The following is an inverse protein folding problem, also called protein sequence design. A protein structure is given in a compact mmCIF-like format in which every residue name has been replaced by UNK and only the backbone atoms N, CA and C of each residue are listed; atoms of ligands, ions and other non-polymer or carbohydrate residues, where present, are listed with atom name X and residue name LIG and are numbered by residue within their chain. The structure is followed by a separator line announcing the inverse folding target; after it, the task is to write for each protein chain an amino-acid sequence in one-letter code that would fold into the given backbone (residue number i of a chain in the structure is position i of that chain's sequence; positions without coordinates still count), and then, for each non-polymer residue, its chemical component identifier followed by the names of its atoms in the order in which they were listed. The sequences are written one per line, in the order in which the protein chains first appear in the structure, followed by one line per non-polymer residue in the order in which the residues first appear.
data_IF_683997980591
#
_entry.id   IF_683997980591
#
_cell.length_a   1.000
_cell.length_b   1.000
_cell.length_c   1.000
_cell.angle_alpha   90.00
_cell.angle_beta   90.00
_cell.angle_gamma   90.00
#
_symmetry.space_group_name_H-M   'P 1'
#
loop_
_entity.id
_entity.type
_entity.pdbx_description
1 polymer ?
#
# COMPACT_ATOMS: atom_id res chain seq x y z
N UNK A 1 -0.46 12.16 -24.46
CA UNK A 1 0.99 11.87 -23.82
C UNK A 1 1.35 10.30 -24.56
N UNK A 2 0.40 9.54 -24.99
CA UNK A 2 0.79 8.26 -25.38
C UNK A 2 2.04 8.12 -26.71
N UNK A 3 2.00 9.31 -27.47
CA UNK A 3 3.28 9.67 -28.31
C UNK A 3 4.71 9.87 -27.67
N UNK A 4 4.17 10.73 -26.80
CA UNK A 4 5.74 11.10 -26.30
C UNK A 4 5.96 9.72 -25.28
N UNK A 5 5.72 8.96 -24.65
CA UNK A 5 5.41 7.75 -23.95
C UNK A 5 5.89 6.58 -24.65
N UNK A 6 5.51 6.54 -26.04
CA UNK A 6 6.26 5.77 -26.99
C UNK A 6 7.47 5.70 -27.68
N UNK A 7 7.84 7.01 -27.20
CA UNK A 7 8.84 7.70 -28.01
C UNK A 7 9.93 7.23 -26.92
N UNK A 8 10.03 7.47 -26.23
CA UNK A 8 10.51 7.46 -24.99
C UNK A 8 10.73 5.59 -24.86
N UNK A 9 9.93 4.65 -25.05
CA UNK A 9 10.22 3.37 -25.12
C UNK A 9 11.07 2.77 -26.56
N UNK A 10 10.52 3.14 -27.35
CA UNK A 10 11.34 3.28 -28.79
C UNK A 10 12.89 3.38 -28.55
N UNK A 11 13.18 4.65 -27.61
CA UNK A 11 14.31 5.23 -27.76
C UNK A 11 15.51 5.10 -27.17
N UNK A 12 14.77 4.62 -25.78
CA UNK A 12 15.67 5.14 -24.46
C UNK A 12 15.13 3.25 -23.71
N UNK A 13 13.62 2.98 -23.82
CA UNK A 13 13.32 1.65 -23.23
C UNK A 13 12.61 1.95 -22.02
N UNK A 14 11.92 0.71 -20.99
CA UNK A 14 11.21 1.02 -20.05
C UNK A 14 11.62 1.72 -18.89
N UNK A 15 12.64 1.58 -18.38
CA UNK A 15 13.37 2.15 -17.38
C UNK A 15 13.34 3.75 -17.41
N UNK A 16 13.10 4.11 -18.36
CA UNK A 16 13.16 6.09 -18.65
C UNK A 16 11.71 6.30 -18.51
N UNK A 17 11.00 5.26 -17.88
CA UNK A 17 9.36 5.69 -17.44
C UNK A 17 9.26 5.53 -16.02
N UNK A 18 9.28 6.97 -15.35
CA UNK A 18 9.13 7.21 -14.16
C UNK A 18 7.29 7.30 -13.66
N UNK A 19 6.91 6.83 -13.17
CA UNK A 19 5.89 6.51 -11.87
C UNK A 19 5.57 7.01 -10.79
N UNK A 20 4.66 7.91 -10.17
CA UNK A 20 4.10 7.90 -8.75
C UNK A 20 3.12 7.45 -8.56
N UNK A 21 3.00 6.68 -7.39
CA UNK A 21 1.21 5.88 -8.27
C UNK A 21 0.74 5.86 -6.75
N UNK A 22 -0.65 5.54 -6.30
CA UNK A 22 -1.20 4.72 -5.35
C UNK A 22 -1.15 3.71 -5.68
N UNK A 23 -0.82 2.79 -4.18
CA UNK A 23 -0.91 1.47 -3.76
C UNK A 23 -2.19 0.70 -3.00
N UNK A 24 -2.65 1.68 -2.13
CA UNK A 24 -3.71 1.78 -1.01
C UNK A 24 -5.20 1.36 -1.56
N UNK A 25 -6.31 1.21 -0.48
CA UNK A 25 -7.62 0.96 -0.42
C UNK A 25 -8.38 2.16 -0.88
N UNK A 26 -9.84 2.49 -0.84
CA UNK A 26 -10.65 3.51 -0.66
C UNK A 26 -10.47 4.45 -1.91
N UNK A 27 -10.99 5.85 -1.24
CA UNK A 27 -11.47 6.44 -2.35
C UNK A 27 -9.36 7.04 -3.03
N UNK A 28 -9.21 7.10 -4.14
CA UNK A 28 -8.40 7.37 -4.57
C UNK A 28 -7.34 6.00 -5.20
N UNK A 29 -7.91 4.84 -4.77
CA UNK A 29 -6.95 3.55 -4.92
C UNK A 29 -8.00 2.82 -5.09
N UNK A 30 -8.05 1.35 -4.07
CA UNK A 30 -8.50 0.06 -4.63
C UNK A 30 -8.08 -0.79 -5.72
N UNK A 31 -8.93 -1.92 -5.17
CA UNK A 31 -9.06 -2.90 -6.30
C UNK A 31 -8.68 -2.66 -7.63
N UNK A 32 -10.05 -2.04 -8.17
CA UNK A 32 -9.79 -1.46 -9.50
C UNK A 32 -8.64 -0.53 -10.32
N UNK A 33 -8.88 0.30 -9.68
CA UNK A 33 -7.51 1.50 -9.77
C UNK A 33 -6.40 0.92 -9.69
N UNK A 34 -6.24 -0.49 -8.43
CA UNK A 34 -4.78 -0.77 -8.46
C UNK A 34 -4.38 -1.56 -9.38
N UNK A 35 -5.17 -2.62 -9.89
CA UNK A 35 -5.31 -3.52 -11.17
C UNK A 35 -5.00 -2.88 -12.77
N UNK A 36 -5.88 -1.74 -12.57
CA UNK A 36 -5.45 -0.93 -14.17
C UNK A 36 -4.43 -0.26 -14.47
N UNK A 37 -3.59 0.46 -12.83
CA UNK A 37 -2.45 1.08 -13.32
C UNK A 37 -1.51 0.01 -13.05
N UNK A 38 -1.68 -0.99 -12.36
CA UNK A 38 -0.72 -2.02 -12.19
C UNK A 38 -0.24 -2.46 -13.61
N UNK A 39 -1.22 -3.28 -13.85
CA UNK A 39 -1.44 -4.01 -15.41
C UNK A 39 -0.86 -2.92 -16.15
N UNK A 40 -1.13 -1.73 -16.20
CA UNK A 40 -0.44 -0.54 -16.90
C UNK A 40 1.42 -0.64 -17.52
N UNK A 41 1.85 -0.23 -15.85
CA UNK A 41 2.72 -0.32 -15.71
C UNK A 41 3.86 -1.25 -15.65
N UNK A 42 3.17 -2.82 -15.21
CA UNK A 42 3.98 -3.79 -14.85
C UNK A 42 3.84 -5.15 -15.80
N UNK A 43 2.96 -4.64 -16.70
CA UNK A 43 2.44 -5.87 -17.83
C UNK A 43 2.52 -4.83 -19.27
N UNK A 44 2.01 -3.66 -19.24
CA UNK A 44 2.36 -3.53 -20.76
C UNK A 44 3.51 -2.56 -21.09
N UNK A 45 3.72 -1.83 -19.88
CA UNK A 45 4.80 -0.81 -20.50
C UNK A 45 6.15 -1.28 -19.90
N UNK A 46 5.95 -2.48 -18.86
CA UNK A 46 7.06 -3.02 -17.85
C UNK A 46 8.43 -2.28 -17.31
N UNK A 47 8.25 -1.07 -17.12
CA UNK A 47 8.80 -0.19 -15.97
C UNK A 47 9.19 -0.48 -14.99
N UNK A 48 10.67 -0.57 -14.51
CA UNK A 48 10.92 -0.32 -13.05
C UNK A 48 10.98 0.43 -12.37
N UNK A 49 11.06 1.75 -13.03
CA UNK A 49 10.92 3.37 -12.81
C UNK A 49 9.87 3.31 -11.72
N UNK A 50 9.20 2.82 -10.89
CA UNK A 50 7.88 3.20 -10.20
C UNK A 50 8.59 2.85 -8.76
N UNK A 51 7.76 4.43 -8.10
CA UNK A 51 7.58 4.71 -6.55
C UNK A 51 6.30 4.60 -6.17
N UNK A 52 5.96 4.44 -4.67
CA UNK A 52 4.39 4.56 -4.72
C UNK A 52 4.14 6.04 -3.72
N UNK A 53 2.83 6.20 -3.18
CA UNK A 53 2.76 7.36 -2.53
C UNK A 53 3.65 7.69 -1.86
N UNK A 54 3.63 7.14 -0.31
CA UNK A 54 4.31 7.26 0.63
C UNK A 54 5.59 6.89 1.04
N UNK A 55 6.07 6.04 0.25
CA UNK A 55 7.47 5.66 0.04
C UNK A 55 8.19 5.62 -1.43
N UNK A 56 9.66 6.29 -1.31
CA UNK A 56 10.37 6.57 -2.48
C UNK A 56 10.76 5.32 -3.42
N UNK A 57 9.94 4.63 -3.29
CA UNK A 57 10.51 3.17 -4.06
C UNK A 57 9.37 1.42 -3.92
N UNK A 58 9.86 0.98 -5.03
CA UNK A 58 8.43 -0.23 -5.10
C UNK A 58 8.82 -1.35 -4.05
N UNK A 59 8.62 -1.02 -2.68
CA UNK A 59 9.09 -1.78 -1.37
C UNK A 59 8.13 -1.61 -0.42
N UNK A 60 8.07 -2.74 0.53
CA UNK A 60 7.08 -2.78 1.68
C UNK A 60 7.43 -2.34 2.92
N UNK A 61 6.08 -1.64 3.74
CA UNK A 61 6.41 -1.35 4.79
C UNK A 61 6.79 -1.99 6.12
N UNK A 62 6.68 -3.82 5.71
CA UNK A 62 6.11 -4.91 6.75
C UNK A 62 7.40 -5.85 5.63
N UNK A 63 8.26 -5.58 5.22
CA UNK A 63 8.99 -6.79 4.83
C UNK A 63 9.38 -7.74 5.83
N UNK A 64 9.85 -7.39 7.51
CA UNK A 64 10.60 -8.43 8.02
C UNK A 64 9.59 -9.08 8.53
N UNK A 65 8.21 -8.76 9.10
CA UNK A 65 7.15 -9.54 9.44
C UNK A 65 6.68 -10.82 7.73
N UNK A 66 6.71 -10.11 7.32
CA UNK A 66 6.36 -10.98 6.15
C UNK A 66 7.77 -11.63 5.57
N UNK A 67 8.93 -11.64 5.20
CA UNK A 67 9.76 -12.35 5.51
C UNK A 67 9.46 -13.42 6.77
N UNK A 68 9.11 -13.58 8.05
CA UNK A 68 9.26 -14.17 8.95
C UNK A 68 7.82 -14.90 8.82
N UNK A 69 6.79 -14.73 7.45
CA UNK A 69 5.75 -15.75 7.46
C UNK A 69 4.61 -14.91 7.91
N UNK A 70 4.59 -14.05 8.46
CA UNK A 70 3.17 -13.35 9.79
C UNK A 70 2.54 -12.10 8.97
N UNK A 71 1.74 -12.13 7.86
CA UNK A 71 1.19 -11.16 7.06
C UNK A 71 1.03 -10.03 7.78
N UNK A 72 1.07 -9.04 7.94
CA UNK A 72 0.67 -7.49 8.83
C UNK A 72 -0.52 -7.07 9.57
N UNK A 73 -1.78 -7.78 8.70
CA UNK A 73 -3.01 -7.83 8.91
C UNK A 73 -3.71 -8.99 9.55
N UNK A 74 -3.29 -10.03 10.41
CA UNK A 74 -3.44 -10.98 10.77
C UNK A 74 -4.27 -11.40 11.89
N UNK A 75 -5.07 -10.29 12.58
CA UNK A 75 -6.31 -10.27 12.98
C UNK A 75 -7.45 -10.05 12.94
N UNK A 76 -8.80 -10.53 13.69
CA UNK A 76 -9.89 -9.30 13.76
C UNK A 76 -9.70 -7.91 14.77
N UNK A 77 -11.01 -7.05 14.42
CA UNK A 77 -11.15 -6.20 15.93
C UNK A 77 -11.88 -6.89 16.97
N UNK A 78 -12.26 -8.21 16.86
CA UNK A 78 -12.81 -8.34 18.32
C UNK A 78 -12.04 -9.01 18.76
N UNK A 79 -10.25 -9.16 18.32
CA UNK A 79 -9.60 -9.96 19.24
C UNK A 79 -9.39 -8.57 20.02
N UNK A 80 -8.94 -7.16 20.07
CA UNK A 80 -9.14 -6.00 20.64
C UNK A 80 -9.60 -5.76 22.10
N UNK A 81 -11.36 -6.55 22.05
CA UNK A 81 -12.47 -6.57 22.73
C UNK A 81 -11.68 -7.96 23.98
N UNK A 82 -11.14 -8.65 23.24
CA UNK A 82 -10.98 -9.88 24.06
C UNK A 82 -9.34 -10.43 25.33
N UNK A 83 -8.65 -8.91 24.83
CA UNK A 83 -7.29 -9.46 24.87
C UNK A 83 -6.97 -8.98 26.33
N UNK A 84 -6.76 -9.58 27.33
CA UNK A 84 -6.05 -9.02 28.58
C UNK A 84 -5.10 -7.60 28.95
N UNK A 85 -4.74 -7.44 27.94
CA UNK A 85 -3.77 -6.00 27.73
C UNK A 85 -3.32 -5.89 26.05
N UNK A 86 -3.64 -4.66 25.88
CA UNK A 86 -3.05 -4.30 24.41
C UNK A 86 -1.59 -3.45 24.19
N UNK A 87 -1.04 -4.10 23.98
CA UNK A 87 0.51 -3.42 23.38
C UNK A 87 0.15 -2.20 22.43
N UNK A 88 0.29 -1.04 22.19
CA UNK A 88 0.37 -0.16 21.09
C UNK A 88 1.27 0.51 20.84
N UNK A 89 2.21 0.58 20.21
CA UNK A 89 3.13 0.65 19.46
C UNK A 89 3.25 1.93 18.68
N UNK A 90 3.58 3.34 18.54
CA UNK A 90 4.03 4.25 17.54
C UNK A 90 2.41 4.24 16.58
N UNK A 91 1.18 4.42 17.08
CA UNK A 91 0.00 4.64 16.56
C UNK A 91 -0.61 6.13 18.19
N UNK A 92 -1.62 6.60 17.65
CA UNK A 92 -2.20 7.74 18.01
C UNK A 92 -3.75 6.90 17.53
N UNK A 93 -4.43 5.95 17.97
CA UNK A 93 -5.01 5.39 17.69
C UNK A 93 -6.50 5.94 17.58
N UNK A 94 -6.85 6.63 18.89
CA UNK A 94 -7.71 7.73 19.24
C UNK A 94 -8.28 8.73 17.58
N UNK A 95 -6.85 9.04 17.02
CA UNK A 95 -6.83 9.93 16.12
C UNK A 95 -7.08 9.53 14.79
N UNK A 96 -6.16 8.30 14.42
CA UNK A 96 -5.60 8.30 13.48
C UNK A 96 -6.68 6.60 13.11
N UNK A 97 -7.33 5.82 13.91
CA UNK A 97 -8.19 5.03 13.62
C UNK A 97 -9.51 4.68 14.85
N UNK A 98 -9.91 5.45 14.65
CA UNK A 98 -10.98 6.33 15.70
C UNK A 98 -12.23 5.06 15.96
N UNK A 99 -12.96 4.97 14.65
CA UNK A 99 -13.56 4.22 15.09
C UNK A 99 -13.74 2.29 15.50
N UNK A 100 -12.28 2.24 15.20
CA UNK A 100 -12.14 0.98 15.90
C UNK A 100 -11.26 1.19 17.36
N UNK A 101 -10.50 2.18 17.99
CA UNK A 101 -10.10 2.56 19.04
C UNK A 101 -11.97 2.87 19.91
N UNK A 102 -12.46 3.53 19.23
CA UNK A 102 -13.68 3.71 19.99
C UNK A 102 -14.95 2.90 20.15
N UNK A 103 -14.96 1.85 19.37
CA UNK A 103 -15.80 0.71 19.60
C UNK A 103 -15.10 -0.56 19.98
N UNK A 104 -13.78 -0.89 19.74
CA UNK A 104 -13.68 -2.00 19.98
C UNK A 104 -12.87 -2.07 21.21
N UNK A 105 -11.45 -1.03 21.24
CA UNK A 105 -10.70 -0.95 22.30
C UNK A 105 -11.07 -0.42 23.62
N UNK A 106 -11.90 0.39 23.83
CA UNK A 106 -12.64 1.10 24.24
C UNK A 106 -13.88 0.58 25.95
N UNK A 107 -14.10 -0.11 25.47
CA UNK A 107 -15.20 -1.22 25.70
C UNK A 107 -14.48 -2.31 26.37
N UNK A 108 -13.54 -2.47 25.67
CA UNK A 108 -12.18 -3.75 26.92
C UNK A 108 -12.00 -3.06 27.90
#
# INVERSE_FOLDING_TARGET
YAGVTKKILDNDGPASLAFDCFDHGGAGGGFENTWGTGKLMFTALQTPLVRIHNRPAYNSECHATREMGIGELNNSYEDAELADVIVAIGCNSYETQTNYFLAHWLPN
#
